data_IF_947825479236
#
_entry.id   IF_947825479236
#
_cell.length_a   1.000
_cell.length_b   1.000
_cell.length_c   1.000
_cell.angle_alpha   90.00
_cell.angle_beta   90.00
_cell.angle_gamma   90.00
#
_symmetry.space_group_name_H-M   'P 1'
#
loop_
_entity.id
_entity.type
_entity.pdbx_description
1 polymer ?
#
# COMPACT_ATOMS: atom_id res chain seq x y z
N UNK A 1 -6.24 -0.30 5.19
CA UNK A 1 -4.79 -0.68 5.76
C UNK A 1 -3.76 -0.17 5.67
N UNK A 2 -3.20 0.24 6.54
CA UNK A 2 -2.09 1.17 6.07
C UNK A 2 -0.63 0.88 7.05
N UNK A 3 0.39 0.52 5.70
CA UNK A 3 1.59 -0.20 6.11
C UNK A 3 2.84 0.96 5.76
N UNK A 4 4.03 0.26 6.13
CA UNK A 4 5.49 0.95 5.54
C UNK A 4 5.78 0.13 4.72
N UNK A 5 6.99 0.77 3.53
CA UNK A 5 7.50 0.03 2.59
C UNK A 5 7.94 -1.22 3.12
N UNK A 6 8.40 -1.40 4.16
CA UNK A 6 9.43 -2.58 4.78
C UNK A 6 8.71 -3.79 5.06
N UNK A 7 7.38 -3.16 5.77
CA UNK A 7 6.68 -4.31 6.42
C UNK A 7 5.87 -4.97 4.90
N UNK A 8 5.57 -4.28 3.75
CA UNK A 8 5.09 -4.50 2.63
C UNK A 8 5.88 -5.70 1.87
N UNK A 9 7.23 -5.63 2.04
CA UNK A 9 8.36 -6.29 1.79
C UNK A 9 8.33 -7.78 3.02
N UNK A 10 8.28 -7.42 4.06
CA UNK A 10 8.47 -8.66 4.78
C UNK A 10 7.33 -9.57 4.97
N UNK A 11 6.04 -8.99 4.55
CA UNK A 11 5.07 -9.74 3.97
C UNK A 11 5.31 -10.66 2.83
N UNK A 12 5.49 -10.79 1.89
CA UNK A 12 5.93 -11.08 0.62
C UNK A 12 6.98 -12.25 1.38
N UNK A 13 8.24 -11.85 1.80
CA UNK A 13 9.28 -12.78 2.53
C UNK A 13 8.97 -13.92 3.11
N UNK A 14 8.03 -13.62 4.22
CA UNK A 14 7.03 -14.78 4.98
C UNK A 14 5.73 -14.75 4.56
N UNK A 15 5.49 -14.85 3.33
CA UNK A 15 4.20 -15.54 2.55
C UNK A 15 2.95 -15.15 3.42
N UNK A 16 3.61 -14.16 3.91
CA UNK A 16 2.13 -13.44 5.07
C UNK A 16 1.67 -14.45 6.43
N UNK A 17 2.78 -15.48 6.96
CA UNK A 17 2.79 -16.27 7.99
C UNK A 17 2.78 -15.18 9.20
N UNK A 18 3.12 -14.32 9.19
CA UNK A 18 3.59 -13.38 10.35
C UNK A 18 2.17 -11.94 10.23
N UNK A 19 1.12 -12.02 9.44
CA UNK A 19 0.23 -11.43 8.86
C UNK A 19 -0.87 -11.38 10.26
N UNK A 20 -0.68 -10.32 11.48
CA UNK A 20 -1.90 -10.72 12.62
C UNK A 20 -1.24 -11.89 13.38
N UNK A 21 -0.02 -12.35 13.42
CA UNK A 21 0.28 -13.57 14.56
C UNK A 21 0.14 -13.21 15.28
N UNK A 22 0.47 -12.19 16.13
CA UNK A 22 0.13 -11.54 17.38
C UNK A 22 -0.52 -10.09 17.32
N UNK A 23 -1.55 -9.81 18.29
CA UNK A 23 -2.52 -8.52 17.85
C UNK A 23 -2.50 -7.82 19.38
N UNK A 24 -2.72 -6.97 19.26
CA UNK A 24 -3.23 -6.18 20.48
C UNK A 24 -4.85 -5.19 19.76
N UNK A 25 -5.73 -5.32 20.62
CA UNK A 25 -6.99 -4.04 20.62
C UNK A 25 -6.82 -3.03 21.28
N UNK A 26 -6.85 -1.55 19.53
CA UNK A 26 -6.46 -0.32 20.66
C UNK A 26 -7.90 0.20 20.94
N UNK A 27 -8.12 1.53 21.76
CA UNK A 27 -9.01 2.06 21.82
C UNK A 27 -10.03 2.43 20.03
N UNK A 28 -10.75 1.63 19.72
CA UNK A 28 -11.76 1.82 18.65
C UNK A 28 -12.69 2.97 19.33
N UNK A 29 -12.99 3.68 17.74
CA UNK A 29 -13.66 4.73 17.99
C UNK A 29 -15.35 4.23 18.01
N UNK A 30 -15.88 5.02 19.08
CA UNK A 30 -16.80 4.27 19.00
C UNK A 30 -18.43 4.07 18.37
N UNK A 31 -18.29 4.97 17.71
CA UNK A 31 -19.09 4.99 16.45
C UNK A 31 -18.82 3.58 15.46
N UNK A 32 -17.42 2.85 15.21
CA UNK A 32 -16.83 1.87 14.67
C UNK A 32 -17.96 0.64 14.80
N UNK A 33 -18.42 0.00 14.36
CA UNK A 33 -18.85 -1.44 14.51
C UNK A 33 -17.65 -2.65 14.73
N UNK A 34 -16.91 -2.11 13.87
CA UNK A 34 -15.42 -2.60 14.00
C UNK A 34 -14.39 -2.26 14.80
N UNK A 35 -13.74 -3.70 16.00
CA UNK A 35 -12.67 -3.40 16.53
C UNK A 35 -11.26 -2.78 16.04
N UNK A 36 -10.66 -1.85 16.80
CA UNK A 36 -9.34 -1.19 15.87
C UNK A 36 -8.34 -2.45 16.46
N UNK A 37 -7.50 -3.42 15.62
CA UNK A 37 -6.80 -4.42 15.69
C UNK A 37 -5.27 -3.96 15.62
N UNK A 38 -4.61 -4.05 16.11
CA UNK A 38 -2.89 -3.79 15.60
C UNK A 38 -2.32 -4.62 15.57
N UNK A 39 -1.46 -5.35 14.40
CA UNK A 39 -0.58 -6.45 14.47
C UNK A 39 0.51 -6.12 15.22
N UNK A 40 0.73 -6.67 16.28
CA UNK A 40 2.22 -6.03 17.24
C UNK A 40 3.78 -6.23 16.44
N UNK A 41 3.82 -7.46 15.40
CA UNK A 41 5.13 -7.82 14.81
C UNK A 41 5.57 -6.89 13.59
N UNK A 42 4.30 -6.17 13.39
CA UNK A 42 4.62 -5.66 11.69
C UNK A 42 3.57 -3.99 11.80
N UNK A 43 3.52 -3.71 12.88
CA UNK A 43 2.16 -2.53 13.10
C UNK A 43 1.17 -2.35 12.08
N UNK A 44 0.78 -3.57 11.68
CA UNK A 44 -0.15 -3.25 10.53
C UNK A 44 -1.98 -3.03 11.52
N UNK A 45 -2.92 -1.93 11.22
CA UNK A 45 -3.71 -1.66 11.68
C UNK A 45 -4.74 -2.07 11.49
N UNK A 46 -6.15 -3.19 11.51
CA UNK A 46 -7.23 -3.32 10.64
C UNK A 46 -8.34 -2.88 11.29
N UNK A 47 -9.41 -2.11 10.46
CA UNK A 47 -9.93 -0.96 11.59
C UNK A 47 -11.78 -1.59 10.91
N UNK A 48 -11.66 -2.44 10.24
CA UNK A 48 -13.00 -3.25 9.28
C UNK A 48 -12.93 -4.76 9.61
N UNK A 49 -12.23 -5.34 10.08
CA UNK A 49 -12.13 -6.82 9.50
C UNK A 49 -12.52 -7.74 10.74
N UNK A 50 -13.19 -6.76 12.18
CA UNK A 50 -12.86 -7.49 13.83
C UNK A 50 -14.25 -7.19 14.35
N UNK A 51 -15.72 -7.32 13.66
CA UNK A 51 -16.67 -7.03 14.18
C UNK A 51 -16.71 -6.72 16.07
N UNK A 52 -17.16 -6.18 16.48
CA UNK A 52 -17.14 -5.82 18.10
C UNK A 52 -18.05 -6.84 18.29
N UNK A 53 -19.20 -7.55 17.64
CA UNK A 53 -20.20 -8.70 18.24
C UNK A 53 -19.51 -9.69 18.12
N UNK A 54 -18.35 -10.08 17.68
CA UNK A 54 -17.63 -11.46 17.30
C UNK A 54 -16.62 -11.76 18.11
N UNK A 55 -16.39 -13.03 18.59
CA UNK A 55 -15.06 -13.53 19.39
C UNK A 55 -13.84 -13.26 18.03
N UNK A 56 -12.84 -12.53 19.29
CA UNK A 56 -11.24 -11.87 18.24
C UNK A 56 -10.49 -13.52 17.52
N UNK A 57 -11.01 -14.36 18.73
CA UNK A 57 -9.93 -15.41 18.39
C UNK A 57 -10.71 -16.32 16.73
N UNK A 58 -11.72 -16.42 16.75
CA UNK A 58 -12.50 -16.78 15.48
C UNK A 58 -12.46 -16.28 14.68
N UNK A 59 -12.78 -15.03 14.61
CA UNK A 59 -12.04 -14.10 13.48
C UNK A 59 -10.64 -13.71 12.95
N UNK A 60 -10.03 -14.09 13.88
CA UNK A 60 -8.70 -14.28 13.58
C UNK A 60 -8.36 -15.51 12.98
N UNK A 61 -9.00 -16.73 12.70
CA UNK A 61 -8.54 -18.23 11.97
C UNK A 61 -9.04 -17.47 10.66
N UNK A 62 -10.62 -16.44 10.46
CA UNK A 62 -11.17 -17.04 9.52
C UNK A 62 -10.23 -15.49 8.57
N UNK A 63 -9.98 -14.69 9.20
CA UNK A 63 -8.67 -13.48 8.41
C UNK A 63 -7.47 -14.21 8.12
N UNK A 64 -6.84 -15.37 9.11
CA UNK A 64 -5.69 -15.56 8.51
C UNK A 64 -5.89 -16.63 6.93
N UNK A 65 -6.92 -17.25 7.37
CA UNK A 65 -7.59 -18.52 6.27
C UNK A 65 -7.77 -17.45 4.33
N UNK A 66 -8.36 -16.40 4.93
CA UNK A 66 -8.90 -15.50 3.64
C UNK A 66 -7.23 -14.74 3.33
N UNK A 67 -6.58 -14.52 4.13
CA UNK A 67 -5.29 -13.76 3.41
C UNK A 67 -4.01 -14.65 3.21
N UNK A 68 -4.08 -16.00 3.92
CA UNK A 68 -3.35 -17.01 2.74
C UNK A 68 -3.85 -16.67 1.43
N UNK A 69 -4.80 -17.19 1.57
CA UNK A 69 -6.05 -17.88 0.20
C UNK A 69 -5.29 -16.59 -0.89
N UNK A 70 -4.96 -15.46 -0.49
CA UNK A 70 -4.99 -13.93 -1.51
C UNK A 70 -3.43 -13.98 -1.75
N UNK A 71 -2.79 -13.90 -0.63
CA UNK A 71 -1.53 -14.20 -0.76
C UNK A 71 -0.88 -15.50 -1.70
N UNK A 72 -1.50 -16.47 -1.90
CA UNK A 72 -0.72 -17.25 -2.68
C UNK A 72 -1.89 -17.73 -4.10
N UNK A 73 -3.11 -16.68 -4.34
CA UNK A 73 -2.94 -16.34 -5.99
C UNK A 73 -2.35 -15.34 -6.25
N UNK A 74 -2.11 -14.39 -5.54
CA UNK A 74 -1.27 -13.04 -6.24
C UNK A 74 -0.03 -13.67 -6.14
N UNK A 75 0.28 -14.68 -5.24
CA UNK A 75 1.87 -15.04 -5.32
C UNK A 75 1.67 -15.89 -6.70
N UNK A 76 0.94 -16.86 -7.21
CA UNK A 76 0.61 -17.58 -8.48
C UNK A 76 1.01 -16.42 -9.56
N UNK A 77 0.32 -15.16 -9.47
CA UNK A 77 0.04 -14.77 -10.34
C UNK A 77 1.09 -14.12 -10.94
N UNK A 78 2.06 -13.60 -9.72
CA UNK A 78 3.46 -13.11 -9.89
C UNK A 78 4.41 -13.77 -10.28
N UNK A 79 4.00 -14.88 -10.07
CA UNK A 79 5.68 -16.22 -10.42
C UNK A 79 5.37 -16.83 -12.00
N UNK A 80 3.72 -16.70 -12.43
CA UNK A 80 3.44 -16.89 -13.95
C UNK A 80 3.51 -15.64 -14.54
N UNK A 81 3.99 -14.01 -14.28
CA UNK A 81 3.91 -12.89 -15.11
C UNK A 81 5.05 -12.64 -15.51
N UNK A 82 5.19 -12.12 -16.61
CA UNK A 82 6.89 -11.50 -17.02
C UNK A 82 6.80 -10.26 -16.49
N UNK A 83 5.61 -9.21 -16.29
CA UNK A 83 6.05 -8.04 -16.44
C UNK A 83 4.44 -7.46 -14.96
N UNK A 84 4.84 -6.59 -14.29
CA UNK A 84 4.45 -5.95 -12.89
C UNK A 84 4.31 -4.41 -12.95
N UNK A 85 3.27 -3.94 -13.07
CA UNK A 85 2.92 -2.43 -12.67
C UNK A 85 2.72 -2.09 -10.81
N UNK A 86 3.36 -1.17 -10.38
CA UNK A 86 2.83 -1.23 -8.55
C UNK A 86 2.39 0.42 -9.10
N UNK A 87 1.62 0.23 -7.95
CA UNK A 87 0.92 1.58 -7.73
C UNK A 87 1.20 1.54 -5.62
N UNK A 88 1.76 2.70 -5.47
CA UNK A 88 1.98 3.51 -4.31
C UNK A 88 1.37 4.96 -4.14
N UNK A 89 0.79 5.19 -3.06
CA UNK A 89 0.45 6.31 -2.60
C UNK A 89 0.56 6.22 -1.03
N UNK A 90 2.14 6.96 -0.83
CA UNK A 90 2.89 6.95 0.37
C UNK A 90 3.81 8.00 0.40
N UNK A 91 3.73 8.61 1.50
CA UNK A 91 5.15 9.97 1.84
C UNK A 91 6.77 9.26 2.11
N UNK A 92 6.37 7.83 1.19
CA UNK A 92 8.34 7.75 1.19
C UNK A 92 9.19 8.30 0.94
N UNK A 93 10.28 8.42 1.55
CA UNK A 93 11.34 9.19 0.40
C UNK A 93 11.70 8.46 -1.02
N UNK A 94 12.01 8.93 -1.89
CA UNK A 94 12.85 8.51 -3.15
C UNK A 94 13.41 7.40 -3.19
N UNK A 95 14.56 7.33 -2.51
CA UNK A 95 15.25 6.28 -1.92
C UNK A 95 14.02 4.98 -0.90
N UNK A 96 13.40 5.05 -0.68
CA UNK A 96 12.98 4.23 -0.05
C UNK A 96 11.97 3.55 -1.17
N UNK A 97 11.40 4.39 -1.71
CA UNK A 97 10.62 3.87 -2.96
C UNK A 97 11.48 2.90 -3.83
N UNK A 98 13.00 3.31 -4.30
CA UNK A 98 13.58 2.44 -4.88
C UNK A 98 14.36 1.25 -4.24
N UNK A 99 14.26 1.21 -3.11
CA UNK A 99 14.77 0.12 -2.29
C UNK A 99 13.90 -0.56 -2.02
N UNK A 100 12.68 -0.13 -1.65
CA UNK A 100 11.28 -0.82 -1.86
C UNK A 100 10.99 -2.03 -3.29
N UNK A 101 11.45 -1.33 -4.57
CA UNK A 101 11.27 -1.90 -5.83
C UNK A 101 12.37 -3.27 -5.83
N UNK A 102 13.58 -2.67 -5.25
CA UNK A 102 15.24 -3.52 -5.51
C UNK A 102 15.01 -4.79 -4.65
N UNK A 103 14.24 -4.86 -3.44
CA UNK A 103 14.16 -6.05 -2.41
C UNK A 103 13.07 -6.71 -3.01
N UNK A 104 11.64 -6.46 -3.52
CA UNK A 104 10.71 -6.55 -4.31
C UNK A 104 11.08 -7.69 -5.39
N UNK A 105 11.82 -6.92 -6.14
CA UNK A 105 12.62 -7.57 -7.03
C UNK A 105 13.76 -8.79 -6.72
N UNK A 106 13.86 -8.97 -5.76
CA UNK A 106 14.85 -9.79 -5.10
C UNK A 106 14.11 -11.24 -5.20
N UNK A 107 12.22 -11.15 -4.49
CA UNK A 107 11.77 -11.74 -4.16
C UNK A 107 11.28 -12.47 -5.85
N UNK A 108 11.13 -11.72 -6.73
CA UNK A 108 10.58 -11.99 -7.83
C UNK A 108 11.71 -11.81 -9.25
N UNK A 109 12.51 -12.33 -8.96
CA UNK A 109 14.08 -11.94 -10.17
C UNK A 109 13.45 -12.13 -11.57
N UNK A 110 12.42 -12.60 -11.94
CA UNK A 110 11.87 -13.12 -13.48
C UNK A 110 11.35 -12.12 -13.80
N UNK A 111 10.39 -10.74 -13.18
CA UNK A 111 9.58 -9.55 -13.10
C UNK A 111 10.19 -8.78 -13.87
N UNK A 112 10.12 -8.25 -14.99
CA UNK A 112 9.88 -6.65 -15.35
C UNK A 112 9.39 -5.68 -14.63
N UNK A 113 9.36 -5.00 -13.66
CA UNK A 113 8.75 -3.98 -12.78
C UNK A 113 8.69 -2.78 -12.88
N UNK A 114 7.40 -2.00 -13.00
CA UNK A 114 7.21 -0.63 -12.34
C UNK A 114 6.65 -0.43 -11.45
N UNK A 115 7.76 0.12 -10.42
CA UNK A 115 6.80 0.99 -9.48
C UNK A 115 5.81 2.82 -9.63
N UNK A 116 5.15 2.90 -9.70
CA UNK A 116 4.56 4.42 -9.40
C UNK A 116 4.08 4.67 -8.23
N UNK A 117 5.12 5.92 -7.56
CA UNK A 117 4.69 6.08 -6.21
C UNK A 117 4.11 7.23 -6.37
N UNK A 118 2.71 7.73 -5.61
CA UNK A 118 2.40 9.01 -5.56
C UNK A 118 2.49 9.55 -4.27
N UNK A 119 3.27 10.76 -4.18
CA UNK A 119 2.96 11.55 -2.63
C UNK A 119 2.41 12.55 -2.55
N UNK A 120 1.70 12.49 -1.58
CA UNK A 120 -0.09 13.82 -1.00
C UNK A 120 1.60 14.98 -1.10
N UNK A 121 1.79 16.02 -1.90
CA UNK A 121 1.94 17.42 -1.33
C UNK A 121 0.69 18.87 -1.03
N UNK A 122 0.51 18.72 -0.48
CA UNK A 122 -1.40 19.75 0.20
C UNK A 122 -0.92 21.54 -0.57
N UNK A 123 0.67 21.78 -0.66
CA UNK A 123 1.07 23.16 -0.61
C UNK A 123 1.32 22.92 -2.19
N UNK A 124 1.35 21.97 -3.39
CA UNK A 124 1.23 22.29 -4.51
C UNK A 124 -0.04 22.75 -4.84
N UNK A 125 0.04 24.07 -5.79
CA UNK A 125 -1.37 23.89 -6.83
C UNK A 125 -1.74 22.99 -6.80
N UNK A 126 -3.09 22.49 -7.28
CA UNK A 126 -3.71 21.92 -7.45
C UNK A 126 -3.83 21.28 -9.00
N UNK A 127 -3.21 22.08 -10.00
CA UNK A 127 -2.92 21.71 -11.31
C UNK A 127 -1.67 21.22 -11.48
N UNK A 128 -0.40 21.26 -10.48
CA UNK A 128 0.62 21.36 -10.59
C UNK A 128 1.43 19.42 -10.49
N UNK A 129 1.90 18.65 -11.53
CA UNK A 129 2.27 17.58 -11.60
C UNK A 129 3.99 17.93 -11.77
N UNK A 130 4.69 17.01 -10.42
CA UNK A 130 6.19 17.18 -10.87
C UNK A 130 6.38 15.43 -10.45
N UNK A 131 7.23 14.88 -11.50
CA UNK A 131 6.91 13.61 -11.77
C UNK A 131 8.78 13.81 -11.71
N UNK A 132 9.34 12.51 -11.36
CA UNK A 132 11.16 11.81 -11.33
C UNK A 132 11.21 10.45 -11.40
N UNK A 133 11.46 10.16 -12.48
CA UNK A 133 11.79 9.08 -12.98
C UNK A 133 13.34 8.17 -13.05
N UNK A 134 13.35 7.18 -12.79
CA UNK A 134 14.51 6.40 -12.30
C UNK A 134 14.30 4.70 -13.17
N UNK A 135 15.66 5.09 -13.74
CA UNK A 135 15.68 3.58 -14.90
C UNK A 135 16.81 3.04 -14.01
N UNK A 136 16.61 1.68 -13.06
CA UNK A 136 16.85 1.33 -12.11
C UNK A 136 18.22 0.04 -12.90
N UNK A 137 17.63 -0.49 -13.95
CA UNK A 137 18.29 -1.43 -15.07
C UNK A 137 16.94 -2.08 -16.40
N UNK A 138 17.46 -2.65 -17.08
CA UNK A 138 17.19 -2.79 -18.02
C UNK A 138 15.37 -3.05 -17.67
N UNK A 139 15.25 -4.08 -16.40
CA UNK A 139 13.75 -4.09 -16.31
C UNK A 139 12.78 -3.43 -14.76
N UNK A 140 13.55 -2.82 -14.16
CA UNK A 140 13.11 -2.34 -13.09
C UNK A 140 12.86 -0.81 -13.35
N UNK A 141 12.03 0.24 -13.01
CA UNK A 141 12.18 1.55 -13.57
C UNK A 141 10.89 2.20 -11.91
N UNK A 142 11.27 2.93 -11.21
CA UNK A 142 10.48 3.77 -10.82
C UNK A 142 10.27 5.17 -11.05
N UNK A 143 8.87 5.62 -11.28
CA UNK A 143 8.68 6.72 -11.23
C UNK A 143 7.82 7.12 -9.96
N UNK A 144 8.61 8.35 -9.40
CA UNK A 144 7.67 9.25 -8.03
C UNK A 144 7.13 10.65 -8.70
N UNK A 145 6.13 10.54 -7.79
CA UNK A 145 5.18 11.70 -8.45
C UNK A 145 4.81 12.49 -7.20
N UNK A 146 4.57 13.60 -7.45
CA UNK A 146 4.00 14.63 -6.57
C UNK A 146 3.23 15.89 -6.97
N UNK A 147 2.12 15.43 -5.99
CA UNK A 147 1.08 16.40 -6.44
C UNK A 147 0.08 16.52 -4.99
N UNK A 148 -0.63 17.68 -5.71
CA UNK A 148 -1.94 17.86 -4.31
C UNK A 148 -2.96 16.65 -4.59
N UNK A 149 -3.38 16.09 -3.72
CA UNK A 149 -4.05 14.88 -3.59
C UNK A 149 -5.38 15.11 -2.52
N UNK A 150 -5.13 15.80 -1.87
CA UNK A 150 -5.97 16.52 -0.65
C UNK A 150 -6.61 17.54 -0.62
N UNK A 151 -6.33 18.53 -1.30
CA UNK A 151 -6.53 20.03 -1.82
C UNK A 151 -6.94 20.66 -2.52
N UNK A 152 -8.39 20.88 -3.41
CA UNK A 152 -8.36 21.88 -4.51
C UNK A 152 -7.69 23.62 -3.98
N UNK A 153 -6.93 23.68 -4.20
CA UNK A 153 -6.14 25.56 -4.08
C UNK A 153 -7.19 25.97 -4.37
N UNK A 154 -7.63 25.80 -5.70
CA UNK A 154 -8.20 27.04 -6.46
C UNK A 154 -9.53 27.57 -5.81
N UNK A 155 -10.44 26.13 -5.01
CA UNK A 155 -11.35 26.41 -4.81
C UNK A 155 -11.42 26.20 -3.50
N UNK A 156 -10.29 26.12 -2.49
CA UNK A 156 -10.17 26.21 -0.90
C UNK A 156 -11.22 25.60 -0.44
N UNK A 157 -11.20 24.05 -0.74
CA UNK A 157 -12.19 23.03 -0.31
C UNK A 157 -11.12 21.53 -0.43
N UNK A 158 -11.20 20.62 0.35
CA UNK A 158 -11.00 19.74 0.14
C UNK A 158 -11.45 18.54 -0.80
N UNK A 159 -10.28 17.60 -1.75
CA UNK A 159 -11.02 17.13 -2.40
C UNK A 159 -11.60 16.08 -2.07
N UNK A 160 -12.07 15.45 -2.81
CA UNK A 160 -13.26 14.06 -2.48
C UNK A 160 -12.69 12.62 -2.32
N UNK A 161 -13.05 11.63 -1.82
CA UNK A 161 -12.66 10.43 -1.18
C UNK A 161 -11.86 9.96 -2.74
N UNK A 162 -11.39 10.30 -3.44
CA UNK A 162 -10.53 9.94 -4.89
C UNK A 162 -9.79 10.90 -5.21
N UNK A 163 -9.70 11.85 -4.65
CA UNK A 163 -8.66 12.55 -4.81
C UNK A 163 -8.37 14.43 -5.90
N UNK A 164 -7.49 13.76 -6.41
CA UNK A 164 -7.51 14.81 -7.67
C UNK A 164 -7.40 13.88 -8.98
N UNK A 165 -8.71 13.47 -9.24
CA UNK A 165 -8.98 12.90 -10.28
C UNK A 165 -7.80 13.12 -11.73
N UNK A 166 -7.59 14.21 -12.20
CA UNK A 166 -7.54 14.95 -13.17
C UNK A 166 -5.87 14.55 -13.42
N UNK A 167 -5.03 14.64 -12.23
CA UNK A 167 -3.80 14.35 -11.82
C UNK A 167 -3.28 13.01 -11.95
N UNK A 168 -4.88 11.84 -11.48
CA UNK A 168 -4.02 10.64 -11.78
C UNK A 168 -4.51 9.78 -12.96
N UNK A 169 -4.89 10.35 -13.68
CA UNK A 169 -4.83 10.52 -14.84
C UNK A 169 -3.65 10.52 -16.15
N UNK A 170 -3.18 11.69 -15.74
CA UNK A 170 -1.92 11.96 -16.21
C UNK A 170 -1.11 10.54 -15.78
N UNK A 171 -0.67 10.15 -14.45
CA UNK A 171 -0.11 9.52 -13.78
C UNK A 171 -0.45 8.02 -14.61
N UNK A 172 -1.15 7.55 -14.65
CA UNK A 172 -1.55 6.21 -15.32
C UNK A 172 -1.89 5.77 -16.80
N UNK A 173 -1.76 6.99 -17.45
CA UNK A 173 -2.11 6.87 -19.15
C UNK A 173 -0.58 7.34 -19.43
#
# INVERSE_FOLDING_TARGET
MVFDAHTFIHLFQTGFSDFFSSIAEEKSIEANTCRSIRGIVNGILSLHHFPKDREIAEMLKVFHRKMRQRYLRLHNRLMNSSSLLMLGYRQDTEEQVINTLLEFAAIYPHLSSHLINVSDTPRMASSDLRQKHYDLNDRLTVTCCYFNNSYDTENQKKLGLWGNEALWHHVLD
#
